data_IF_350426636504
#
_entry.id   IF_350426636504
#
_cell.length_a   1.000
_cell.length_b   1.000
_cell.length_c   1.000
_cell.angle_alpha   90.00
_cell.angle_beta   90.00
_cell.angle_gamma   90.00
#
_symmetry.space_group_name_H-M   'P 1'
#
loop_
_entity.id
_entity.type
_entity.pdbx_description
1 polymer ?
#
# COMPACT_ATOMS: atom_id res chain seq x y z
N UNK A 1 0.74 5.08 19.12
CA UNK A 1 0.65 3.84 20.38
C UNK A 1 0.34 2.47 19.65
N UNK A 2 0.69 1.38 19.91
CA UNK A 2 -0.25 0.16 19.19
C UNK A 2 -0.13 -0.94 18.17
N UNK A 3 1.30 -0.54 17.60
CA UNK A 3 1.51 -1.55 16.04
C UNK A 3 2.26 -2.23 16.39
N UNK A 4 2.95 -2.38 17.84
CA UNK A 4 3.87 -3.55 18.05
C UNK A 4 2.99 -4.62 19.29
N UNK A 5 3.31 -5.80 19.71
CA UNK A 5 2.94 -6.06 20.70
C UNK A 5 4.37 -6.59 21.74
N UNK A 6 4.15 -6.68 22.74
CA UNK A 6 5.39 -6.91 23.51
C UNK A 6 4.92 -8.06 23.91
N UNK A 7 6.34 -8.91 24.32
CA UNK A 7 6.26 -10.52 24.90
C UNK A 7 7.62 -10.45 25.51
N UNK A 8 7.60 -10.91 26.83
CA UNK A 8 8.70 -11.14 27.68
C UNK A 8 9.30 -12.38 27.82
N UNK A 9 10.16 -12.79 27.28
CA UNK A 9 10.42 -14.52 27.10
C UNK A 9 12.08 -14.57 28.15
N UNK A 10 11.84 -15.00 29.23
CA UNK A 10 13.04 -15.18 30.05
C UNK A 10 13.72 -13.71 30.27
N UNK A 11 14.68 -13.30 29.57
CA UNK A 11 15.20 -11.66 29.74
C UNK A 11 15.19 -11.27 28.42
N UNK A 12 14.49 -11.82 27.36
CA UNK A 12 14.61 -10.79 25.60
C UNK A 12 13.22 -10.48 25.47
N UNK A 13 13.02 -8.84 25.59
CA UNK A 13 11.78 -8.35 24.54
C UNK A 13 11.79 -8.58 23.34
N UNK A 14 10.65 -9.53 22.97
CA UNK A 14 10.20 -9.68 21.87
C UNK A 14 8.88 -8.80 20.92
N UNK A 15 9.24 -7.88 20.11
CA UNK A 15 8.34 -7.11 19.55
C UNK A 15 8.13 -8.01 17.94
N UNK A 16 6.25 -8.11 18.52
CA UNK A 16 5.73 -8.53 17.12
C UNK A 16 4.86 -7.43 16.71
N UNK A 17 4.56 -7.56 15.63
CA UNK A 17 3.43 -6.96 14.68
C UNK A 17 2.09 -7.01 15.51
N UNK A 18 1.46 -6.37 15.88
CA UNK A 18 0.10 -5.91 16.64
C UNK A 18 -0.99 -5.55 15.51
N UNK A 19 -0.87 -4.92 14.13
CA UNK A 19 -1.61 -4.82 13.45
C UNK A 19 -1.44 -5.70 12.12
N UNK A 20 -1.83 -6.61 11.11
CA UNK A 20 -1.76 -6.56 10.18
C UNK A 20 -1.12 -5.59 9.20
N UNK A 21 -0.17 -6.27 8.15
CA UNK A 21 0.81 -5.58 7.00
C UNK A 21 -0.56 -4.01 5.92
N UNK A 22 -0.84 -5.70 5.23
CA UNK A 22 -2.08 -5.00 4.43
C UNK A 22 -3.27 -3.94 4.79
N UNK A 23 -3.71 -4.31 6.35
CA UNK A 23 -4.55 -3.11 6.76
C UNK A 23 -3.74 -1.70 7.04
N UNK A 24 -2.50 -1.96 7.69
CA UNK A 24 -1.26 -0.57 7.95
C UNK A 24 -1.21 -0.07 6.90
N UNK A 25 -1.07 -0.58 5.53
CA UNK A 25 -0.58 -0.29 4.10
C UNK A 25 -1.52 0.30 3.63
N UNK A 26 -2.84 -0.12 3.86
CA UNK A 26 -4.38 0.61 3.56
C UNK A 26 -4.22 1.80 3.81
N UNK A 27 -4.40 2.00 5.42
CA UNK A 27 -4.67 2.73 5.56
C UNK A 27 -3.61 4.28 6.12
N UNK A 28 -2.12 3.58 5.52
CA UNK A 28 -1.30 5.02 5.42
C UNK A 28 -1.64 5.41 3.98
N UNK A 29 -1.78 4.66 2.92
CA UNK A 29 -2.32 4.84 1.33
C UNK A 29 -3.26 5.27 1.19
N UNK A 30 -4.24 5.68 2.07
CA UNK A 30 -5.54 6.61 2.24
C UNK A 30 -5.32 7.82 2.70
N UNK A 31 -4.49 7.75 4.24
CA UNK A 31 -4.16 8.75 4.30
C UNK A 31 -3.48 10.16 3.28
N UNK A 32 -2.23 9.25 2.97
CA UNK A 32 -1.72 9.74 1.82
C UNK A 32 -2.69 9.83 0.81
N UNK A 33 -3.18 9.46 0.10
CA UNK A 33 -3.67 10.43 -0.91
C UNK A 33 -4.38 11.44 -0.84
N UNK A 34 -5.41 11.09 0.50
CA UNK A 34 -6.36 11.81 0.98
C UNK A 34 -5.27 13.39 1.40
N UNK A 35 -4.29 13.35 2.25
CA UNK A 35 -3.55 14.79 2.10
C UNK A 35 -3.07 15.72 0.81
N UNK A 36 -2.17 14.43 -0.27
CA UNK A 36 -1.28 15.04 -1.01
C UNK A 36 -1.92 15.11 -2.59
N UNK A 37 -2.62 14.23 -2.62
CA UNK A 37 -3.45 14.34 -3.71
C UNK A 37 -4.99 14.94 -3.73
N UNK A 38 -6.02 15.06 -2.59
CA UNK A 38 -7.15 15.63 -2.53
C UNK A 38 -7.97 14.65 -2.15
N UNK A 39 -7.74 13.19 -2.24
CA UNK A 39 -8.36 12.48 -2.54
C UNK A 39 -8.48 11.60 -3.92
N UNK A 40 -7.77 12.35 -4.87
CA UNK A 40 -7.75 11.44 -6.04
C UNK A 40 -6.65 10.29 -6.04
N UNK A 41 -7.51 9.26 -6.28
CA UNK A 41 -6.72 8.00 -6.58
C UNK A 41 -6.02 8.20 -8.49
N UNK A 42 -6.82 8.73 -8.78
CA UNK A 42 -6.40 9.32 -10.51
C UNK A 42 -4.95 9.76 -10.50
N UNK A 43 -4.92 10.62 -9.47
CA UNK A 43 -3.95 11.99 -9.69
C UNK A 43 -2.43 11.19 -8.97
N UNK A 44 -3.31 10.26 -7.90
CA UNK A 44 -1.75 9.42 -7.60
C UNK A 44 -0.84 8.74 -8.52
N UNK A 45 -1.79 7.72 -9.47
CA UNK A 45 -1.74 6.61 -10.89
C UNK A 45 -0.92 7.53 -11.81
N UNK A 46 -1.59 8.71 -12.56
CA UNK A 46 -0.71 9.62 -12.96
C UNK A 46 0.47 10.12 -12.91
N UNK A 47 0.45 10.62 -12.01
CA UNK A 47 2.46 10.70 -11.79
C UNK A 47 3.15 10.07 -11.38
N UNK A 48 2.14 8.74 -10.68
CA UNK A 48 3.63 7.10 -10.62
C UNK A 48 3.81 7.06 -11.91
N UNK A 49 2.93 6.64 -12.88
CA UNK A 49 3.35 6.31 -14.51
C UNK A 49 4.04 7.50 -15.08
N UNK A 50 3.59 8.81 -15.15
CA UNK A 50 4.81 9.94 -15.39
C UNK A 50 5.79 10.22 -15.05
N UNK A 51 6.28 9.18 -13.78
CA UNK A 51 7.61 9.53 -13.62
C UNK A 51 8.56 8.93 -13.82
N UNK A 52 9.88 9.07 -13.74
CA UNK A 52 10.80 8.65 -14.73
C UNK A 52 11.36 6.73 -14.62
N UNK A 53 10.86 6.89 -13.01
CA UNK A 53 11.06 5.40 -11.96
C UNK A 53 9.90 4.54 -12.44
N UNK A 54 8.89 4.29 -13.33
CA UNK A 54 7.96 3.34 -13.88
C UNK A 54 8.58 2.49 -14.94
N UNK A 55 8.99 0.82 -14.79
CA UNK A 55 9.92 0.25 -15.52
C UNK A 55 8.95 -0.38 -16.58
N UNK A 56 9.21 -0.58 -17.94
CA UNK A 56 8.09 -1.57 -18.88
C UNK A 56 7.42 -2.57 -18.04
N UNK A 57 8.28 -3.29 -17.49
CA UNK A 57 8.18 -4.34 -16.25
C UNK A 57 6.39 -3.80 -15.54
N UNK A 58 7.14 -3.00 -14.66
CA UNK A 58 5.92 -2.45 -13.95
C UNK A 58 4.41 -1.99 -14.25
N UNK A 59 4.75 -1.23 -15.23
CA UNK A 59 3.77 -1.56 -16.72
C UNK A 59 3.04 -2.41 -17.12
N UNK A 60 3.20 -3.56 -17.27
CA UNK A 60 3.41 -4.66 -17.16
C UNK A 60 2.13 -5.38 -16.84
N UNK A 61 2.83 -4.88 -15.05
CA UNK A 61 1.67 -5.48 -14.65
C UNK A 61 0.69 -4.94 -13.81
N UNK A 62 0.89 -3.67 -13.80
CA UNK A 62 -0.40 -2.49 -13.90
C UNK A 62 -1.48 -2.79 -14.82
N UNK A 63 -1.30 -2.77 -16.24
CA UNK A 63 -1.69 -3.51 -17.25
C UNK A 63 -2.27 -4.67 -16.97
N UNK A 64 -2.19 -5.53 -16.44
CA UNK A 64 -2.38 -7.17 -15.87
C UNK A 64 -3.35 -6.64 -14.52
N UNK A 65 -2.91 -6.34 -13.62
CA UNK A 65 -4.28 -5.85 -12.28
C UNK A 65 -5.12 -5.12 -13.10
N UNK A 66 -5.21 -3.94 -14.02
CA UNK A 66 -6.48 -3.22 -14.49
C UNK A 66 -6.97 -4.24 -15.35
N UNK A 67 -6.76 -5.28 -15.72
CA UNK A 67 -7.18 -5.87 -16.99
C UNK A 67 -8.16 -6.93 -15.64
N UNK A 68 -7.91 -7.64 -14.98
CA UNK A 68 -7.87 -8.51 -13.87
C UNK A 68 -9.41 -8.02 -13.17
N UNK A 69 -9.26 -6.59 -12.61
CA UNK A 69 -10.41 -5.52 -12.16
C UNK A 69 -11.64 -5.24 -13.07
N UNK A 70 -10.98 -4.98 -14.43
CA UNK A 70 -12.25 -4.87 -15.12
C UNK A 70 -13.41 -6.10 -15.30
N UNK A 71 -12.48 -7.14 -15.72
CA UNK A 71 -12.77 -8.79 -15.49
C UNK A 71 -13.86 -9.18 -14.60
N UNK A 72 -13.23 -8.82 -13.40
CA UNK A 72 -13.97 -9.64 -11.92
C UNK A 72 -15.17 -8.50 -11.63
N UNK A 73 -15.05 -7.55 -12.47
CA UNK A 73 -16.63 -6.67 -12.30
C UNK A 73 -17.32 -6.66 -13.29
N UNK A 74 -17.38 -8.03 -14.32
CA UNK A 74 -18.23 -8.38 -15.37
C UNK A 74 -19.00 -9.64 -14.72
#
# INVERSE_FOLDING_TARGET
KGLVTKEIKERAHIFTAAAEEEWTQTHLLKDFVSATFRGSSSSLVMRMLGSEDTSPEDLTKIKELLFQLENIKK
#
